data_IF_095393693093
#
_entry.id   IF_095393693093
#
_cell.length_a   1.000
_cell.length_b   1.000
_cell.length_c   1.000
_cell.angle_alpha   90.00
_cell.angle_beta   90.00
_cell.angle_gamma   90.00
#
_symmetry.space_group_name_H-M   'P 1'
#
loop_
_entity.id
_entity.type
_entity.pdbx_description
1 polymer ?
#
# COMPACT_ATOMS: atom_id res chain seq x y z
N UNK A 1 -20.02 83.23 -26.77
CA UNK A 1 -20.57 82.71 -25.98
C UNK A 1 -19.77 81.32 -26.03
N UNK A 2 -18.71 80.75 -25.35
CA UNK A 2 -18.02 80.01 -25.79
C UNK A 2 -18.46 78.76 -24.64
N UNK A 3 -18.93 77.83 -25.64
CA UNK A 3 -19.34 76.24 -24.93
C UNK A 3 -18.04 75.43 -24.80
N UNK A 4 -17.81 74.71 -23.69
CA UNK A 4 -16.47 74.21 -23.44
C UNK A 4 -17.08 72.86 -22.77
N UNK A 5 -17.37 71.74 -23.81
CA UNK A 5 -17.20 70.33 -23.69
C UNK A 5 -15.81 69.73 -22.80
N UNK A 6 -17.00 68.86 -21.49
CA UNK A 6 -16.24 68.08 -20.34
C UNK A 6 -16.10 66.56 -21.58
N UNK A 7 -14.93 66.26 -21.70
CA UNK A 7 -14.71 64.79 -21.92
C UNK A 7 -14.73 64.24 -20.96
N UNK A 8 -15.38 63.34 -20.61
CA UNK A 8 -15.21 61.93 -18.86
C UNK A 8 -15.00 60.95 -19.80
N UNK A 9 -12.76 60.89 -18.96
CA UNK A 9 -12.72 59.19 -19.52
C UNK A 9 -12.97 58.21 -18.86
N UNK A 10 -13.41 57.29 -18.98
CA UNK A 10 -14.15 56.44 -18.36
C UNK A 10 -12.61 55.29 -17.85
N UNK A 11 -11.90 55.50 -16.80
CA UNK A 11 -10.62 54.42 -17.16
C UNK A 11 -11.58 53.23 -16.84
N UNK A 12 -11.49 51.84 -17.73
CA UNK A 12 -12.22 50.35 -17.50
C UNK A 12 -10.63 50.12 -16.92
N UNK A 13 -10.82 49.77 -15.49
CA UNK A 13 -9.83 48.74 -14.73
C UNK A 13 -10.02 47.16 -15.66
N UNK A 14 -9.15 46.84 -15.89
CA UNK A 14 -8.76 45.26 -16.66
C UNK A 14 -8.68 44.51 -15.38
N UNK A 15 -9.23 44.19 -14.19
CA UNK A 15 -9.00 42.96 -13.56
C UNK A 15 -8.33 41.85 -14.24
N UNK A 16 -7.52 41.81 -15.07
CA UNK A 16 -6.56 40.56 -14.90
C UNK A 16 -7.25 38.98 -13.84
N UNK A 17 -7.73 38.48 -14.63
CA UNK A 17 -7.40 37.36 -13.62
C UNK A 17 -6.33 36.75 -14.41
N UNK A 18 -5.68 36.83 -13.29
CA UNK A 18 -4.38 35.52 -13.24
C UNK A 18 -5.07 34.70 -13.14
N UNK A 19 -5.22 33.71 -14.69
CA UNK A 19 -4.98 32.63 -14.45
C UNK A 19 -4.34 31.55 -13.43
N UNK A 20 -4.59 30.92 -12.47
CA UNK A 20 -3.91 30.06 -12.01
C UNK A 20 -3.42 29.23 -12.79
N UNK A 21 -1.99 28.87 -12.51
CA UNK A 21 -1.24 27.81 -13.51
C UNK A 21 -1.49 26.85 -13.33
N UNK A 22 -2.31 26.13 -14.24
CA UNK A 22 -2.38 24.87 -14.11
C UNK A 22 -1.16 23.84 -13.35
N UNK A 23 -1.89 22.90 -12.47
CA UNK A 23 -0.50 22.05 -11.73
C UNK A 23 -0.92 20.85 -12.42
N UNK A 24 -0.14 20.01 -12.91
CA UNK A 24 -0.17 18.68 -13.69
C UNK A 24 0.58 17.88 -12.66
N UNK A 25 0.20 16.92 -12.36
CA UNK A 25 1.20 15.97 -11.05
C UNK A 25 1.00 14.49 -11.76
N UNK A 26 2.26 13.99 -11.98
CA UNK A 26 2.28 12.75 -12.47
C UNK A 26 2.65 11.69 -11.82
N UNK A 27 1.98 10.63 -11.13
CA UNK A 27 1.24 9.65 -10.34
C UNK A 27 2.19 8.50 -11.13
N UNK A 28 2.89 7.58 -10.54
CA UNK A 28 3.30 6.48 -10.95
C UNK A 28 3.41 5.12 -9.98
N UNK A 29 2.68 3.40 -10.57
CA UNK A 29 2.86 2.99 -9.87
C UNK A 29 3.13 1.81 -10.65
N UNK A 30 3.00 0.41 -9.25
CA UNK A 30 3.74 -0.91 -10.41
C UNK A 30 2.31 -2.01 -10.98
N UNK A 31 1.01 -1.84 -9.96
CA UNK A 31 0.04 -2.37 -10.43
C UNK A 31 -0.23 -2.43 -12.24
N UNK A 32 -1.26 -3.13 -12.86
CA UNK A 32 -1.79 -2.60 -13.67
C UNK A 32 -3.24 -1.87 -13.45
N UNK A 33 -3.90 -1.41 -14.63
CA UNK A 33 -5.02 -0.64 -14.72
C UNK A 33 -6.13 -1.35 -13.92
N UNK A 34 -6.68 -2.37 -13.85
CA UNK A 34 -7.90 -3.00 -13.50
C UNK A 34 -7.82 -3.45 -11.90
N UNK A 35 -6.77 -3.26 -11.25
CA UNK A 35 -6.27 -3.46 -9.76
C UNK A 35 -6.61 -2.30 -8.77
N UNK A 36 -7.66 -2.90 -7.78
CA UNK A 36 -8.20 -2.06 -6.93
C UNK A 36 -7.55 -0.91 -6.80
N UNK A 37 -6.06 -0.64 -6.48
CA UNK A 37 -5.59 0.46 -6.20
C UNK A 37 -5.78 1.39 -7.38
N UNK A 38 -5.35 0.97 -8.65
CA UNK A 38 -6.27 2.11 -9.71
C UNK A 38 -7.22 2.01 -9.61
N UNK A 39 -8.12 1.23 -9.86
CA UNK A 39 -9.81 1.23 -10.06
C UNK A 39 -10.42 2.09 -9.19
N UNK A 40 -10.14 1.98 -7.87
CA UNK A 40 -11.00 1.64 -6.89
C UNK A 40 -10.50 2.95 -5.57
N UNK A 41 -9.19 3.14 -5.86
CA UNK A 41 -8.29 4.60 -4.77
C UNK A 41 -7.83 5.59 -5.80
N UNK A 42 -7.00 4.97 -6.71
CA UNK A 42 -6.16 6.38 -7.18
C UNK A 42 -7.21 6.93 -8.44
N UNK A 43 -7.56 6.54 -9.03
CA UNK A 43 -8.57 7.28 -10.18
C UNK A 43 -10.02 7.88 -8.86
N UNK A 44 -10.78 7.70 -8.38
CA UNK A 44 -11.49 8.67 -7.32
C UNK A 44 -10.98 9.23 -6.45
N UNK A 45 -9.68 9.15 -6.09
CA UNK A 45 -8.86 10.36 -5.11
C UNK A 45 -8.59 11.16 -6.25
N UNK A 46 -8.10 10.84 -7.27
CA UNK A 46 -7.48 11.92 -8.08
C UNK A 46 -8.57 12.73 -8.55
N UNK A 47 -9.43 12.20 -8.88
CA UNK A 47 -10.82 13.19 -9.51
C UNK A 47 -11.51 14.14 -8.51
N UNK A 48 -11.27 13.04 -7.29
CA UNK A 48 -11.88 14.46 -6.00
C UNK A 48 -10.92 15.25 -5.41
N UNK A 49 -9.49 14.68 -5.88
CA UNK A 49 -8.47 16.28 -5.56
C UNK A 49 -8.59 17.27 -6.67
N UNK A 50 -8.80 17.07 -8.33
CA UNK A 50 -8.97 17.70 -8.95
C UNK A 50 -10.27 18.81 -9.01
N UNK A 51 -11.20 17.88 -8.11
CA UNK A 51 -12.73 18.90 -8.19
C UNK A 51 -12.63 19.92 -7.14
N UNK A 52 -11.64 19.30 -5.68
CA UNK A 52 -11.68 20.14 -4.80
C UNK A 52 -10.69 21.41 -5.23
N UNK A 53 -9.87 20.84 -6.35
CA UNK A 53 -8.88 22.30 -6.39
C UNK A 53 -9.38 23.59 -7.46
N UNK A 54 -10.89 23.33 -7.39
CA UNK A 54 -11.68 23.85 -8.76
C UNK A 54 -10.64 23.87 -10.11
N UNK A 55 -10.43 22.26 -10.62
CA UNK A 55 -9.52 21.69 -12.04
C UNK A 55 -8.08 22.65 -12.04
N UNK A 56 -7.48 22.80 -10.77
CA UNK A 56 -6.28 23.80 -10.82
C UNK A 56 -5.49 22.76 -11.02
N UNK A 57 -5.42 21.05 -10.25
CA UNK A 57 -4.74 20.18 -9.51
C UNK A 57 -5.18 19.12 -10.58
N UNK A 58 -4.27 18.62 -11.74
CA UNK A 58 -4.86 17.28 -12.52
C UNK A 58 -3.70 16.70 -12.02
N UNK A 59 -4.25 14.94 -11.70
CA UNK A 59 -3.18 14.27 -11.89
C UNK A 59 -3.10 13.02 -12.77
N UNK A 60 -2.34 12.94 -13.56
CA UNK A 60 -2.10 11.88 -14.63
C UNK A 60 -2.05 10.65 -13.66
N UNK A 61 -2.16 9.25 -13.98
CA UNK A 61 -2.04 8.27 -13.56
C UNK A 61 -1.27 6.99 -14.85
N UNK A 62 -0.26 6.78 -13.63
CA UNK A 62 1.28 6.24 -15.15
C UNK A 62 0.73 4.67 -14.20
N UNK A 63 -0.05 3.36 -14.56
CA UNK A 63 0.28 2.40 -14.55
C UNK A 63 1.06 1.02 -14.41
N UNK A 64 1.50 0.28 -14.05
CA UNK A 64 2.66 -0.63 -14.32
C UNK A 64 3.77 -0.52 -15.16
N UNK A 65 4.31 0.38 -14.70
CA UNK A 65 5.59 0.89 -14.37
C UNK A 65 5.78 1.69 -16.46
N UNK A 66 4.62 2.29 -16.46
CA UNK A 66 4.51 2.96 -17.62
C UNK A 66 5.93 4.23 -17.88
N UNK A 67 6.21 4.54 -16.57
CA UNK A 67 7.18 5.55 -16.90
C UNK A 67 8.46 5.06 -16.78
N UNK A 68 9.04 3.79 -16.55
CA UNK A 68 9.92 2.95 -16.43
C UNK A 68 10.77 2.27 -15.14
N UNK A 69 11.56 1.87 -15.11
CA UNK A 69 12.29 1.47 -13.90
C UNK A 69 11.44 0.56 -13.49
N UNK A 70 11.66 -0.39 -12.39
CA UNK A 70 11.12 -1.48 -11.60
C UNK A 70 10.34 -0.95 -10.09
N UNK A 71 9.47 -1.50 -9.64
CA UNK A 71 8.77 -1.29 -8.82
C UNK A 71 9.79 -0.75 -7.37
N UNK A 72 10.57 -1.82 -7.11
CA UNK A 72 11.57 -0.95 -5.71
C UNK A 72 11.94 0.24 -5.80
N UNK A 73 12.39 0.75 -7.10
CA UNK A 73 12.86 2.21 -7.83
C UNK A 73 11.42 3.25 -7.80
N UNK A 74 10.54 3.10 -7.67
CA UNK A 74 9.25 3.71 -7.28
C UNK A 74 9.51 4.91 -6.16
N UNK A 75 10.20 4.64 -4.79
CA UNK A 75 10.64 5.39 -3.73
C UNK A 75 11.80 6.34 -4.30
N UNK A 76 12.92 5.95 -4.78
CA UNK A 76 13.65 7.40 -5.69
C UNK A 76 13.16 7.68 -6.38
N UNK A 77 12.28 7.20 -7.66
CA UNK A 77 12.05 8.18 -8.41
C UNK A 77 10.94 9.56 -7.66
N UNK A 78 10.45 9.39 -6.90
CA UNK A 78 9.37 10.35 -6.69
C UNK A 78 10.66 11.04 -5.13
N UNK A 79 11.58 10.22 -4.56
CA UNK A 79 12.49 11.49 -4.11
C UNK A 79 13.61 11.68 -5.01
N UNK A 80 13.63 11.62 -5.82
CA UNK A 80 14.67 12.44 -6.91
C UNK A 80 13.75 13.00 -7.29
N UNK A 81 12.56 13.33 -7.41
CA UNK A 81 11.66 13.83 -8.39
C UNK A 81 11.29 13.96 -9.99
N UNK A 82 12.25 12.56 -10.49
CA UNK A 82 12.10 11.93 -11.36
C UNK A 82 10.18 11.86 -11.88
N UNK A 83 9.46 11.35 -11.23
CA UNK A 83 8.18 11.59 -11.00
C UNK A 83 7.65 12.26 -9.85
N UNK A 84 6.15 12.94 -10.04
CA UNK A 84 5.68 13.80 -8.68
C UNK A 84 5.32 13.01 -7.69
N UNK A 85 4.57 12.12 -8.07
CA UNK A 85 3.90 11.55 -7.01
C UNK A 85 4.04 9.69 -7.27
N UNK A 86 4.22 8.90 -5.83
CA UNK A 86 4.02 7.45 -6.32
C UNK A 86 2.82 6.73 -5.82
N UNK A 87 2.47 5.43 -5.76
CA UNK A 87 1.69 4.72 -4.78
C UNK A 87 2.71 3.42 -4.85
N UNK A 88 3.26 3.03 -3.82
CA UNK A 88 4.47 1.84 -3.67
C UNK A 88 4.23 1.06 -2.34
N UNK A 89 5.21 0.38 -2.43
CA UNK A 89 5.66 -0.86 -1.32
C UNK A 89 7.09 -0.15 -0.80
N UNK A 90 6.73 0.84 0.29
CA UNK A 90 8.39 1.39 0.44
C UNK A 90 9.13 -0.24 1.25
N UNK A 91 8.54 -1.28 1.48
CA UNK A 91 9.73 -2.28 1.64
C UNK A 91 10.26 -3.45 1.16
N UNK A 92 9.72 -2.97 -0.64
CA UNK A 92 10.65 -3.44 -1.22
C UNK A 92 11.80 -3.36 -1.89
N UNK A 93 12.21 -2.09 -1.03
CA UNK A 93 13.55 -1.93 -0.50
C UNK A 93 13.92 -2.08 0.94
N UNK A 94 14.52 -3.77 1.36
CA UNK A 94 14.75 -4.03 2.16
C UNK A 94 15.75 -3.56 3.30
N UNK A 95 15.19 -3.42 4.84
CA UNK A 95 15.74 -2.79 6.12
C UNK A 95 16.22 -0.82 5.09
N UNK A 96 15.08 -0.46 4.34
CA UNK A 96 15.30 1.21 4.10
C UNK A 96 14.38 1.61 5.53
N UNK A 97 13.20 1.04 5.41
CA UNK A 97 11.63 1.93 6.58
C UNK A 97 12.07 0.75 7.67
N UNK A 98 12.91 1.12 8.30
CA UNK A 98 12.60 -0.10 9.35
C UNK A 98 11.50 -0.04 10.43
N UNK A 99 11.18 1.22 10.77
CA UNK A 99 10.53 1.55 11.65
C UNK A 99 8.83 0.71 11.18
N UNK A 100 8.41 1.37 10.24
CA UNK A 100 7.10 0.76 9.23
C UNK A 100 7.07 -0.28 8.71
N UNK A 101 8.01 -1.15 8.94
CA UNK A 101 7.84 -3.12 8.75
C UNK A 101 7.71 -3.80 10.53
N UNK A 102 7.33 -2.62 11.10
CA UNK A 102 6.58 -3.32 12.50
C UNK A 102 5.04 -3.75 12.33
N UNK A 103 4.65 -3.31 11.17
CA UNK A 103 3.16 -3.85 10.62
C UNK A 103 3.23 -4.81 9.70
N UNK A 104 4.35 -5.31 9.21
CA UNK A 104 4.39 -6.23 8.77
C UNK A 104 4.85 -7.38 9.49
N UNK A 105 5.32 -7.40 10.28
CA UNK A 105 5.38 -8.67 11.16
C UNK A 105 4.38 -9.48 11.45
N UNK A 106 4.54 -11.10 11.51
CA UNK A 106 3.39 -11.60 11.21
C UNK A 106 2.05 -11.22 12.82
N UNK A 107 1.27 -11.77 12.70
CA UNK A 107 0.00 -11.88 13.63
C UNK A 107 -0.24 -10.41 13.83
N UNK A 108 0.27 -9.23 13.32
CA UNK A 108 -0.17 -7.85 13.20
C UNK A 108 -1.03 -7.36 13.09
N UNK A 109 -1.88 -7.72 11.96
CA UNK A 109 -2.79 -7.18 10.97
C UNK A 109 -4.15 -7.39 11.25
N UNK A 110 -4.89 -6.06 11.62
CA UNK A 110 -6.38 -7.32 11.97
C UNK A 110 -7.05 -6.36 10.76
N UNK A 111 -8.52 -5.71 10.40
CA UNK A 111 -8.84 -5.54 9.18
C UNK A 111 -7.79 -4.48 8.35
N UNK A 112 -7.69 -4.22 7.04
CA UNK A 112 -7.41 -3.32 6.63
C UNK A 112 -7.58 -1.71 6.79
N UNK A 113 -8.80 -1.54 7.05
CA UNK A 113 -9.20 -0.09 7.83
C UNK A 113 -8.64 -0.35 9.12
N UNK A 114 -8.87 -1.29 10.19
CA UNK A 114 -8.11 -0.81 11.28
C UNK A 114 -7.04 -0.99 11.40
N UNK A 115 -6.09 -1.84 10.66
CA UNK A 115 -4.61 -1.41 10.51
C UNK A 115 -3.94 -0.43 9.40
N UNK A 116 -4.62 0.29 8.49
CA UNK A 116 -4.19 1.32 7.69
C UNK A 116 -4.45 2.62 9.22
N UNK A 117 -5.61 2.63 9.36
CA UNK A 117 -5.46 4.05 10.78
C UNK A 117 -4.25 3.86 11.67
N UNK A 118 -3.81 2.78 12.04
CA UNK A 118 -2.66 2.53 13.06
C UNK A 118 -1.32 2.74 12.48
N UNK A 119 -1.36 2.76 10.90
CA UNK A 119 -0.16 2.88 10.12
C UNK A 119 0.15 4.50 9.78
N UNK A 120 -1.40 4.94 9.78
CA UNK A 120 -1.18 6.29 9.86
C UNK A 120 -1.25 6.95 11.13
N UNK A 121 -1.91 6.45 11.78
CA UNK A 121 -1.47 7.19 13.46
C UNK A 121 0.04 7.32 13.67
N UNK A 122 0.61 5.84 13.89
CA UNK A 122 2.39 5.67 14.09
C UNK A 122 2.93 6.72 13.49
N UNK A 123 2.46 6.62 12.08
CA UNK A 123 3.77 7.76 10.98
C UNK A 123 3.78 8.51 11.74
N UNK A 124 2.91 9.41 12.37
CA UNK A 124 2.66 10.95 12.76
C UNK A 124 4.14 10.73 13.75
N UNK A 125 4.39 9.75 14.69
CA UNK A 125 5.88 10.23 15.24
C UNK A 125 6.83 9.25 15.36
N UNK A 126 6.85 8.29 14.29
CA UNK A 126 7.85 7.43 14.17
C UNK A 126 8.16 7.56 12.98
N UNK A 127 8.22 8.44 11.51
CA UNK A 127 8.77 8.43 10.71
C UNK A 127 9.93 8.72 11.08
N UNK A 128 10.73 8.23 10.30
CA UNK A 128 12.54 8.70 9.64
C UNK A 128 13.13 9.30 9.08
N UNK A 129 14.55 9.66 8.93
CA UNK A 129 15.19 10.15 8.14
C UNK A 129 15.23 9.46 6.88
N UNK A 130 14.89 8.24 6.48
CA UNK A 130 14.60 7.65 5.00
C UNK A 130 13.39 8.11 4.46
N UNK A 131 12.36 9.05 5.23
CA UNK A 131 11.13 9.46 4.19
C UNK A 131 11.86 11.19 3.84
N UNK A 132 13.01 11.14 4.22
CA UNK A 132 13.57 12.85 3.97
C UNK A 132 13.28 12.84 2.24
N UNK A 133 12.74 14.23 1.58
CA UNK A 133 12.76 14.15 0.20
C UNK A 133 11.20 13.81 0.11
N UNK A 134 10.72 12.85 0.66
CA UNK A 134 9.25 12.60 0.39
C UNK A 134 7.83 12.94 1.13
N UNK A 135 6.93 13.44 1.09
CA UNK A 135 5.99 13.98 1.71
C UNK A 135 4.73 12.70 1.62
N UNK A 136 4.54 12.21 2.30
CA UNK A 136 3.49 10.73 2.85
C UNK A 136 2.31 11.74 2.49
N UNK A 137 1.15 11.12 1.72
CA UNK A 137 0.15 11.47 1.77
C UNK A 137 -1.20 10.55 2.50
N UNK A 138 -1.12 9.41 1.99
CA UNK A 138 -1.59 7.81 2.80
C UNK A 138 -0.40 7.28 2.77
N UNK A 139 -0.45 6.34 4.30
CA UNK A 139 0.20 5.15 4.61
C UNK A 139 -1.60 4.16 4.84
N UNK A 140 -1.37 3.05 3.85
CA UNK A 140 -2.08 2.05 4.25
C UNK A 140 -1.85 0.51 3.99
N UNK A 141 -2.51 -0.55 4.30
CA UNK A 141 -2.83 -1.79 4.45
C UNK A 141 -3.27 -2.14 3.11
N UNK A 142 -3.24 -3.45 3.12
CA UNK A 142 -3.84 -4.51 2.10
C UNK A 142 -5.00 -5.25 3.33
N UNK A 143 -5.96 -5.88 2.97
CA UNK A 143 -6.11 -6.68 3.63
C UNK A 143 -4.98 -8.31 4.59
N UNK A 144 -5.52 -8.85 5.50
CA UNK A 144 -4.32 -10.38 5.77
C UNK A 144 -4.41 -11.34 4.55
N UNK A 145 -3.23 -10.87 4.48
CA UNK A 145 -2.88 -12.41 3.29
C UNK A 145 -2.92 -13.46 3.67
N UNK A 146 -3.45 -14.61 2.08
CA UNK A 146 -3.54 -15.81 2.24
C UNK A 146 -2.60 -16.45 1.82
N UNK A 147 -2.29 -17.63 1.87
CA UNK A 147 -1.19 -18.45 0.90
C UNK A 147 -1.80 -18.77 -0.01
N UNK A 148 -1.56 -19.27 -1.70
CA UNK A 148 -1.81 -19.54 -2.58
C UNK A 148 -1.48 -20.42 -3.56
N UNK A 149 -1.50 -21.68 -3.80
CA UNK A 149 -0.35 -22.90 -4.00
C UNK A 149 -1.16 -23.27 -5.16
N UNK A 150 -0.13 -24.40 -6.10
CA UNK A 150 -0.44 -25.12 -7.22
C UNK A 150 -0.39 -27.00 -6.37
N UNK A 151 -1.73 -27.26 -6.49
CA UNK A 151 -1.99 -29.11 -6.47
C UNK A 151 -1.30 -29.36 -4.82
N UNK A 152 -1.00 -28.12 -4.05
CA UNK A 152 -0.59 -28.30 -2.92
C UNK A 152 -1.56 -27.75 -1.15
N UNK A 153 -2.27 -28.02 -1.11
CA UNK A 153 -3.27 -27.46 0.13
C UNK A 153 -2.31 -27.95 0.95
N UNK A 154 -2.16 -26.32 2.02
CA UNK A 154 -1.66 -25.93 3.44
C UNK A 154 -2.61 -26.44 4.43
N UNK A 155 -2.48 -27.25 5.04
CA UNK A 155 -3.58 -27.52 6.91
C UNK A 155 -3.00 -27.71 7.53
N UNK A 156 -1.51 -27.84 8.18
CA UNK A 156 -0.64 -27.53 8.77
C UNK A 156 0.63 -26.74 8.71
N UNK A 157 1.40 -26.29 9.76
CA UNK A 157 2.75 -26.12 9.64
C UNK A 157 3.54 -26.91 8.57
N UNK A 158 3.57 -28.17 9.12
CA UNK A 158 4.81 -28.62 8.20
C UNK A 158 4.39 -28.99 6.62
N UNK A 159 3.47 -28.73 6.00
CA UNK A 159 2.97 -28.60 5.02
C UNK A 159 3.81 -27.64 4.13
N UNK A 160 4.73 -27.12 4.73
CA UNK A 160 4.85 -25.54 4.12
C UNK A 160 6.56 -26.67 3.86
N UNK A 161 6.78 -27.62 4.36
CA UNK A 161 8.31 -27.89 4.66
C UNK A 161 8.73 -28.06 2.91
N UNK A 162 10.09 -27.45 2.25
CA UNK A 162 10.73 -26.99 1.42
C UNK A 162 9.56 -26.44 0.16
N UNK A 163 8.32 -25.56 0.66
CA UNK A 163 7.49 -25.38 -0.37
C UNK A 163 7.85 -23.90 -0.52
N UNK A 164 7.84 -23.75 -2.16
CA UNK A 164 8.92 -22.42 -2.64
C UNK A 164 7.85 -21.67 -2.56
N UNK A 165 7.79 -20.38 -1.98
CA UNK A 165 6.88 -19.47 -2.00
C UNK A 165 7.19 -17.73 -2.27
N UNK A 166 6.70 -17.18 -2.92
CA UNK A 166 6.69 -15.65 -3.21
C UNK A 166 6.39 -14.86 -1.91
N UNK A 167 7.30 -14.11 -1.98
CA UNK A 167 7.54 -13.31 -0.89
C UNK A 167 7.68 -11.80 -1.43
N UNK A 168 6.72 -10.89 -0.78
CA UNK A 168 6.59 -9.80 -0.79
C UNK A 168 7.65 -8.83 -0.26
N UNK A 169 8.50 -9.08 1.26
CA UNK A 169 8.98 -8.07 1.84
C UNK A 169 10.12 -9.33 2.77
N UNK A 170 11.14 -8.49 3.73
CA UNK A 170 11.94 -8.78 4.63
C UNK A 170 11.27 -9.56 5.74
N UNK A 171 10.16 -9.01 6.38
CA UNK A 171 9.90 -9.98 7.72
C UNK A 171 8.91 -11.10 6.70
N UNK A 172 7.92 -10.92 6.09
CA UNK A 172 7.45 -12.23 5.67
C UNK A 172 8.21 -13.02 5.23
N UNK A 173 9.46 -13.01 4.02
CA UNK A 173 10.39 -13.63 3.98
C UNK A 173 11.06 -14.51 4.99
N UNK A 174 11.63 -13.89 6.29
CA UNK A 174 11.84 -14.40 7.62
C UNK A 174 10.40 -15.37 8.45
N UNK A 175 9.23 -14.90 8.53
CA UNK A 175 8.25 -15.82 8.81
C UNK A 175 7.81 -16.69 8.14
N UNK A 176 8.36 -17.04 6.89
CA UNK A 176 7.67 -18.08 5.81
C UNK A 176 8.99 -19.18 5.82
N UNK A 177 10.23 -18.61 5.83
CA UNK A 177 11.58 -19.43 6.66
C UNK A 177 11.82 -19.73 7.71
N UNK A 178 11.13 -19.71 8.99
CA UNK A 178 10.57 -19.91 10.09
C UNK A 178 9.40 -20.85 10.47
N UNK A 179 8.77 -20.94 9.56
CA UNK A 179 7.86 -22.14 8.75
C UNK A 179 8.19 -23.50 8.40
N UNK A 180 9.64 -23.69 7.59
CA UNK A 180 10.60 -24.08 7.15
C UNK A 180 9.84 -24.45 5.55
N UNK A 181 9.39 -23.20 5.27
CA UNK A 181 9.33 -22.86 3.80
C UNK A 181 10.27 -22.26 2.79
N UNK A 182 10.48 -22.50 1.65
CA UNK A 182 11.72 -21.61 1.18
C UNK A 182 11.20 -20.45 -0.02
N UNK A 183 11.32 -19.45 0.62
CA UNK A 183 10.94 -18.00 0.28
C UNK A 183 11.93 -17.35 -0.91
N UNK A 184 10.84 -16.74 -1.92
CA UNK A 184 11.61 -16.43 -2.88
C UNK A 184 10.88 -14.43 -3.45
N UNK A 185 11.64 -14.35 -2.79
CA UNK A 185 11.66 -12.63 -2.77
C UNK A 185 11.24 -11.66 -4.10
N UNK A 186 10.35 -11.36 -4.45
CA UNK A 186 10.37 -10.28 -5.74
C UNK A 186 8.99 -9.25 -5.35
N UNK A 187 8.90 -8.58 -6.26
CA UNK A 187 7.69 -7.64 -6.22
C UNK A 187 6.25 -8.22 -7.40
N UNK A 188 5.08 -7.96 -6.68
CA UNK A 188 3.97 -8.42 -7.50
C UNK A 188 3.77 -9.10 -8.66
N UNK A 189 4.41 -7.76 -9.84
CA UNK A 189 4.18 -8.31 -10.97
C UNK A 189 4.93 -9.34 -11.76
N UNK A 190 5.70 -9.55 -11.09
CA UNK A 190 6.79 -10.84 -11.40
C UNK A 190 6.25 -12.53 -11.18
N UNK A 191 5.15 -12.39 -9.74
CA UNK A 191 4.54 -13.87 -9.58
C UNK A 191 3.89 -14.47 -10.35
N UNK A 192 3.17 -14.07 -11.66
CA UNK A 192 2.23 -14.88 -12.24
C UNK A 192 3.07 -15.55 -13.15
N UNK A 193 4.63 -14.63 -13.82
CA UNK A 193 5.28 -15.48 -14.37
C UNK A 193 5.98 -16.89 -14.04
N UNK A 194 6.49 -16.10 -12.22
CA UNK A 194 7.41 -17.08 -11.61
C UNK A 194 6.52 -18.47 -11.47
N UNK A 195 5.11 -18.63 -11.05
CA UNK A 195 4.15 -19.82 -10.72
C UNK A 195 4.29 -20.50 -12.07
N UNK A 196 4.06 -19.89 -13.10
CA UNK A 196 4.31 -20.26 -14.30
C UNK A 196 4.70 -21.02 -15.11
N UNK A 197 6.51 -20.71 -14.74
CA UNK A 197 7.89 -21.68 -14.83
C UNK A 197 8.14 -22.46 -13.81
N UNK A 198 7.36 -22.68 -12.66
CA UNK A 198 7.81 -23.45 -11.96
C UNK A 198 9.03 -22.76 -10.45
N UNK A 199 9.14 -21.22 -10.90
CA UNK A 199 9.94 -20.73 -10.42
C UNK A 199 9.94 -20.89 -8.65
N UNK A 200 8.53 -20.79 -8.43
CA UNK A 200 7.47 -20.86 -7.04
C UNK A 200 6.54 -21.95 -7.28
N UNK A 201 6.40 -22.28 -6.15
CA UNK A 201 4.97 -23.03 -5.87
C UNK A 201 4.01 -22.24 -6.06
N UNK A 202 3.66 -21.45 -5.20
CA UNK A 202 2.48 -20.21 -5.39
C UNK A 202 3.32 -19.25 -4.69
N UNK A 203 2.58 -18.20 -3.52
CA UNK A 203 2.40 -17.04 -3.27
C UNK A 203 2.02 -16.57 -2.12
N UNK A 204 2.08 -16.04 -1.35
CA UNK A 204 0.82 -14.80 -0.35
C UNK A 204 0.60 -13.66 -1.33
N UNK A 205 -0.32 -13.83 -0.64
CA UNK A 205 -1.16 -12.21 -1.89
C UNK A 205 -2.69 -12.17 -0.53
N UNK A 206 -3.20 -10.82 -0.63
CA UNK A 206 -4.40 -10.68 -0.09
C UNK A 206 -5.37 -11.34 -1.70
N UNK A 207 -5.93 -11.52 -1.50
CA UNK A 207 -7.50 -11.90 -2.53
C UNK A 207 -7.67 -11.03 -3.35
N UNK A 208 -7.71 -9.55 -2.68
CA UNK A 208 -7.76 -8.39 -3.53
C UNK A 208 -6.89 -8.22 -5.13
N UNK A 209 -5.88 -8.71 -4.79
CA UNK A 209 -4.84 -8.96 -5.99
C UNK A 209 -4.39 -10.26 -7.03
N UNK A 210 -5.67 -11.43 -6.46
CA UNK A 210 -5.57 -12.44 -7.44
C UNK A 210 -6.11 -12.37 -8.48
N UNK A 211 -7.17 -11.39 -8.84
CA UNK A 211 -7.70 -11.33 -10.22
C UNK A 211 -7.27 -10.48 -10.98
N UNK A 212 -6.83 -9.26 -10.60
CA UNK A 212 -5.66 -8.65 -11.42
C UNK A 212 -4.55 -8.95 -11.90
N UNK A 213 -3.74 -9.73 -11.23
CA UNK A 213 -2.88 -10.66 -11.55
C UNK A 213 -2.91 -11.95 -12.11
N UNK A 214 -3.94 -12.61 -12.38
CA UNK A 214 -4.43 -13.59 -12.70
C UNK A 214 -3.82 -15.24 -12.02
N UNK A 215 -3.80 -14.76 -10.81
CA UNK A 215 -3.16 -15.60 -9.23
C UNK A 215 -4.28 -17.07 -9.77
N UNK A 216 -5.47 -16.54 -9.30
CA UNK A 216 -6.85 -17.44 -9.42
C UNK A 216 -6.71 -18.37 -10.55
N UNK A 217 -6.14 -17.99 -11.62
CA UNK A 217 -6.01 -19.32 -13.01
C UNK A 217 -5.07 -20.61 -12.93
N UNK A 218 -4.05 -19.38 -12.07
CA UNK A 218 -2.62 -20.61 -12.22
C UNK A 218 -2.33 -20.98 -10.31
N UNK A 219 -3.14 -20.94 -9.54
CA UNK A 219 -3.34 -21.61 -7.95
C UNK A 219 -4.47 -22.22 -8.32
N UNK A 220 -5.12 -23.43 -7.05
CA UNK A 220 -6.09 -24.57 -6.90
C UNK A 220 -6.26 -24.39 -5.68
N UNK A 221 -5.29 -23.77 -4.69
CA UNK A 221 -5.67 -24.37 -3.41
C UNK A 221 -5.63 -22.76 -2.33
N UNK A 222 -6.11 -22.18 -1.68
CA UNK A 222 -5.87 -21.16 -0.64
C UNK A 222 -6.30 -21.36 0.65
N UNK A 223 -4.82 -21.11 1.12
CA UNK A 223 -5.20 -21.18 3.08
C UNK A 223 -5.29 -20.24 3.08
N UNK A 224 -6.30 -20.00 4.16
CA UNK A 224 -6.78 -18.26 5.25
C UNK A 224 -5.99 -18.97 6.63
N UNK A 225 -4.96 -17.97 7.43
CA UNK A 225 -4.55 -18.26 8.53
C UNK A 225 -4.87 -16.80 8.90
N UNK A 226 -6.11 -16.88 9.71
CA UNK A 226 -6.54 -15.69 10.72
C UNK A 226 -7.89 -16.33 11.84
N UNK A 227 -7.26 -15.06 13.09
CA UNK A 227 -7.90 -15.25 14.01
C UNK A 227 -8.69 -13.98 14.32
N UNK A 228 -8.29 -13.35 15.68
CA UNK A 228 -8.33 -11.84 15.69
C UNK A 228 -7.48 -11.00 15.03
N UNK A 229 -6.33 -11.78 14.26
CA UNK A 229 -4.96 -11.30 13.44
C UNK A 229 -4.63 -12.22 12.42
N UNK A 230 -4.27 -11.40 11.40
CA UNK A 230 -4.55 -12.62 9.90
C UNK A 230 -2.84 -12.60 9.62
N UNK A 231 -2.30 -13.67 9.24
CA UNK A 231 -0.83 -13.88 8.55
C UNK A 231 0.32 -12.82 8.55
N UNK A 232 -0.13 -12.04 7.86
CA UNK A 232 0.62 -10.78 7.35
C UNK A 232 -0.54 -9.39 6.51
N UNK A 233 0.19 -8.75 6.65
CA UNK A 233 0.53 -7.30 5.74
C UNK A 233 1.55 -7.16 5.05
N UNK A 234 1.13 -5.92 4.13
CA UNK A 234 2.24 -5.38 3.83
C UNK A 234 1.63 -3.35 3.66
N UNK A 235 3.04 -2.23 4.09
CA UNK A 235 2.39 -1.13 4.12
C UNK A 235 2.69 -0.22 2.72
N UNK A 236 1.55 0.25 2.28
CA UNK A 236 1.45 0.94 0.94
C UNK A 236 1.87 1.95 1.00
N UNK A 237 2.12 3.28 0.39
CA UNK A 237 2.45 4.70 0.42
C UNK A 237 2.04 4.60 -1.00
N UNK A 238 0.86 6.19 -0.66
CA UNK A 238 0.95 6.81 -1.57
C UNK A 238 1.65 8.35 -1.57
N UNK A 239 2.81 8.97 -2.16
CA UNK A 239 3.07 9.97 -1.91
C UNK A 239 3.82 11.02 -3.03
N UNK A 240 3.97 12.38 -2.56
CA UNK A 240 4.49 13.21 -3.06
C UNK A 240 5.88 13.37 -2.83
N UNK A 241 6.69 13.90 -3.87
CA UNK A 241 7.82 14.32 -3.86
C UNK A 241 8.22 15.74 -2.84
N UNK A 242 9.08 15.69 -1.96
CA UNK A 242 8.49 17.16 -1.19
C UNK A 242 8.99 18.37 -1.70
N UNK A 243 9.67 18.45 -2.84
CA UNK A 243 10.15 19.52 -3.28
C UNK A 243 9.32 20.29 -4.06
N UNK A 244 8.49 19.19 -4.75
CA UNK A 244 7.22 19.34 -5.77
C UNK A 244 5.72 19.90 -5.03
N UNK A 245 5.86 19.36 -3.74
CA UNK A 245 4.35 19.63 -2.54
C UNK A 245 5.22 21.10 -2.35
N UNK A 246 6.03 21.55 -2.12
CA UNK A 246 6.46 22.82 -1.49
C UNK A 246 6.35 23.97 -2.23
N UNK A 247 6.32 23.65 -3.32
CA UNK A 247 6.75 24.39 -4.88
C UNK A 247 4.98 25.14 -5.22
N UNK A 248 3.90 24.46 -4.60
CA UNK A 248 2.58 24.50 -4.96
C UNK A 248 1.69 26.00 -4.07
N UNK A 249 1.40 26.81 -4.85
CA UNK A 249 0.42 27.92 -3.99
C UNK A 249 -0.31 26.95 -2.99
N UNK A 250 -0.71 27.54 -1.92
CA UNK A 250 -0.60 27.27 -0.74
C UNK A 250 -2.26 26.93 -0.28
N UNK A 251 -2.87 27.64 -1.25
CA UNK A 251 -4.42 26.77 -1.72
C UNK A 251 -4.84 25.20 -1.74
N UNK A 252 -3.50 25.32 -2.54
CA UNK A 252 -3.55 23.71 -3.44
C UNK A 252 -2.59 22.79 -2.55
N UNK A 253 -1.95 23.01 -1.95
CA UNK A 253 -1.52 22.42 -0.33
C UNK A 253 -2.66 21.74 0.13
N UNK A 254 -2.83 22.97 0.92
CA UNK A 254 -4.21 22.81 1.27
C UNK A 254 -5.79 21.47 0.94
N UNK A 255 -5.86 21.98 -0.27
CA UNK A 255 -6.25 20.77 -0.96
C UNK A 255 -6.12 19.55 -0.81
N UNK A 256 -4.50 19.51 -1.11
CA UNK A 256 -4.22 17.94 -0.96
C UNK A 256 -4.07 17.42 0.60
N UNK A 257 -3.85 18.09 1.36
CA UNK A 257 -3.87 17.77 2.61
C UNK A 257 -4.95 17.54 3.18
N UNK A 258 -6.38 18.33 2.94
CA UNK A 258 -7.66 17.59 3.11
C UNK A 258 -7.90 16.31 2.33
N UNK A 259 -7.05 15.82 1.43
CA UNK A 259 -7.33 14.82 0.93
C UNK A 259 -6.53 14.01 1.03
N UNK A 260 -5.71 13.90 2.03
CA UNK A 260 -4.38 12.86 2.60
C UNK A 260 -5.11 12.34 4.25
N UNK A 261 -4.15 11.42 4.73
CA UNK A 261 -4.38 11.39 6.61
C UNK A 261 -5.43 10.68 6.74
N UNK A 262 -5.81 10.40 8.21
CA UNK A 262 -6.55 9.49 8.80
C UNK A 262 -8.04 9.29 8.08
N UNK A 263 -8.63 10.33 7.95
CA UNK A 263 -10.00 9.85 7.05
C UNK A 263 -9.81 9.15 5.50
N UNK A 264 -8.79 9.74 5.33
CA UNK A 264 -8.17 8.65 3.62
C UNK A 264 -7.75 7.38 4.36
N UNK A 265 -7.09 7.37 5.20
CA UNK A 265 -6.30 5.68 5.73
C UNK A 265 -7.86 4.83 6.01
N UNK A 266 -8.74 5.45 6.99
CA UNK A 266 -9.64 4.99 7.28
C UNK A 266 -10.78 4.34 5.55
N UNK A 267 -11.33 5.29 5.43
CA UNK A 267 -11.56 5.37 3.45
C UNK A 267 -11.16 4.22 2.60
N UNK A 268 -9.46 3.92 2.86
CA UNK A 268 -9.11 3.26 1.70
C UNK A 268 -9.07 1.83 2.41
N UNK A 269 -9.25 2.00 3.46
CA UNK A 269 -9.02 0.41 4.30
C UNK A 269 -9.84 -0.13 4.07
N UNK A 270 -11.14 0.25 4.16
CA UNK A 270 -12.68 -0.35 3.88
C UNK A 270 -12.78 -0.44 2.27
N UNK A 271 -12.05 -0.17 1.18
CA UNK A 271 -11.98 -0.36 0.03
C UNK A 271 -11.01 -1.85 0.26
N UNK A 272 -10.06 -2.08 0.47
CA UNK A 272 -9.41 -3.15 0.64
C UNK A 272 -10.15 -4.01 1.00
N UNK A 273 -10.73 -4.17 2.54
CA UNK A 273 -11.72 -4.79 3.15
C UNK A 273 -12.52 -5.53 2.36
N UNK A 274 -13.49 -5.10 1.64
CA UNK A 274 -14.11 -5.45 0.65
C UNK A 274 -14.00 -5.88 -0.80
N UNK A 275 -12.82 -5.09 -1.17
CA UNK A 275 -12.04 -5.84 -2.15
C UNK A 275 -11.83 -7.65 -2.16
N UNK A 276 -11.87 -8.11 -1.46
CA UNK A 276 -11.77 -9.30 -1.09
C UNK A 276 -12.66 -10.42 -1.46
N UNK A 277 -13.28 -10.02 -1.40
CA UNK A 277 -14.63 -10.87 -1.85
C UNK A 277 -14.96 -11.19 -3.83
N UNK A 278 -14.21 -10.45 -4.43
CA UNK A 278 -14.19 -10.51 -5.63
C UNK A 278 -13.11 -11.47 -5.97
N UNK A 279 -12.52 -11.31 -5.46
CA UNK A 279 -11.43 -12.12 -5.96
C UNK A 279 -11.49 -13.62 -5.06
N UNK A 280 -12.10 -13.93 -4.15
CA UNK A 280 -13.00 -14.99 -3.37
C UNK A 280 -13.78 -15.44 -4.16
N UNK A 281 -14.36 -15.20 -5.07
CA UNK A 281 -15.75 -15.72 -5.49
C UNK A 281 -15.45 -15.90 -7.20
N UNK A 282 -13.98 -15.09 -7.88
CA UNK A 282 -13.29 -15.72 -8.87
C UNK A 282 -12.88 -17.09 -8.39
N UNK A 283 -11.93 -17.51 -7.52
CA UNK A 283 -11.61 -18.77 -8.00
C UNK A 283 -12.75 -19.44 -6.65
N UNK A 284 -13.27 -19.35 -6.32
CA UNK A 284 -14.45 -20.10 -5.94
C UNK A 284 -15.59 -20.42 -7.36
N UNK A 285 -15.11 -19.81 -7.92
CA UNK A 285 -15.97 -19.89 -9.87
C UNK A 285 -15.21 -20.72 -10.25
N UNK A 286 -13.59 -21.12 -9.97
CA UNK A 286 -13.10 -22.21 -10.70
C UNK A 286 -13.03 -23.72 -10.35
N UNK A 287 -14.09 -23.58 -9.08
CA UNK A 287 -13.61 -25.00 -8.38
C UNK A 287 -12.77 -24.76 -7.71
N UNK A 288 -11.41 -24.16 -6.94
CA UNK A 288 -10.88 -23.86 -6.38
C UNK A 288 -10.83 -24.70 -4.34
N UNK A 289 -10.07 -24.95 -4.39
CA UNK A 289 -9.99 -25.96 -2.65
C UNK A 289 -9.64 -24.44 -1.61
N UNK A 290 -10.66 -24.15 -1.13
CA UNK A 290 -10.04 -23.65 0.26
C UNK A 290 -9.81 -23.93 1.74
N UNK A 291 -8.80 -23.67 2.00
CA UNK A 291 -8.56 -24.30 3.01
C UNK A 291 -8.90 -23.30 4.63
N UNK A 292 -9.47 -23.14 5.77
CA UNK A 292 -9.42 -21.90 6.71
C UNK A 292 -8.29 -23.18 8.18
N UNK A 293 -7.76 -22.63 8.77
CA UNK A 293 -7.07 -23.22 9.54
C UNK A 293 -7.84 -23.57 11.11
N UNK A 294 -7.89 -24.23 12.21
CA UNK A 294 -8.27 -24.03 13.12
C UNK A 294 -7.75 -23.24 14.10
N UNK A 295 -8.32 -22.60 15.06
CA UNK A 295 -7.27 -21.74 15.91
C UNK A 295 -6.28 -22.51 16.94
N UNK A 296 -6.60 -23.97 16.87
CA UNK A 296 -5.06 -24.81 17.45
C UNK A 296 -3.53 -24.51 16.85
N UNK A 297 -4.24 -24.65 15.31
CA UNK A 297 -3.37 -24.82 14.59
C UNK A 297 -2.68 -23.27 14.16
N UNK A 298 -3.87 -22.21 14.23
CA UNK A 298 -2.82 -20.94 13.91
C UNK A 298 -2.14 -20.49 15.47
N UNK A 299 -2.36 -21.06 16.42
CA UNK A 299 -1.65 -20.90 17.87
C UNK A 299 -0.04 -21.45 17.90
N UNK A 300 -0.09 -22.35 16.96
CA UNK A 300 0.81 -23.06 16.40
C UNK A 300 1.71 -22.30 15.69
N UNK A 301 1.16 -21.61 14.20
CA UNK A 301 2.23 -20.49 13.51
C UNK A 301 2.30 -19.72 14.47
N UNK A 302 1.86 -19.01 15.11
CA UNK A 302 2.11 -17.66 16.00
C UNK A 302 3.65 -17.97 16.91
N UNK A 303 3.40 -19.28 17.28
CA UNK A 303 4.29 -19.42 18.29
C UNK A 303 5.79 -19.73 17.38
N UNK A 304 5.75 -20.35 16.38
CA UNK A 304 6.69 -20.93 15.35
C UNK A 304 7.52 -18.97 14.58
N UNK A 305 6.23 -17.93 14.89
CA UNK A 305 6.81 -16.63 13.82
C UNK A 305 7.26 -16.05 15.08
N UNK A 306 7.25 -16.72 16.80
CA UNK A 306 7.77 -15.35 17.70
C UNK A 306 9.23 -14.83 17.36
N UNK A 307 10.11 -15.75 17.01
CA UNK A 307 11.76 -15.63 16.51
C UNK A 307 11.70 -14.37 15.99
N UNK A 308 10.87 -13.94 14.85
CA UNK A 308 11.16 -13.37 13.59
C UNK A 308 10.50 -12.13 14.54
N UNK A 309 9.28 -11.82 15.40
CA UNK A 309 9.30 -10.28 16.17
C UNK A 309 10.03 -10.27 17.13
N UNK A 310 11.01 -11.06 17.90
CA UNK A 310 12.42 -11.01 18.56
C UNK A 310 13.32 -10.56 17.96
N UNK A 311 13.62 -11.23 16.65
CA UNK A 311 14.88 -10.29 15.97
C UNK A 311 14.55 -9.15 15.36
N UNK A 312 13.16 -9.10 15.04
CA UNK A 312 12.31 -7.38 15.01
C UNK A 312 12.93 -6.56 16.17
N UNK A 313 12.40 -6.83 17.13
CA UNK A 313 12.69 -5.66 18.29
C UNK A 313 13.97 -5.72 18.54
N UNK A 314 15.00 -7.08 18.32
CA UNK A 314 16.37 -6.68 19.02
C UNK A 314 17.43 -5.88 17.84
N UNK A 315 16.69 -5.60 16.58
CA UNK A 315 17.55 -5.08 15.62
C UNK A 315 17.36 -3.58 15.78
N UNK A 316 15.89 -3.03 16.42
CA UNK A 316 15.41 -1.94 17.04
C UNK A 316 16.46 -1.27 18.52
N UNK A 317 17.16 -1.94 19.20
CA UNK A 317 17.49 -1.57 19.86
C UNK A 317 17.00 -1.66 21.10
N UNK A 318 17.12 -0.89 22.00
CA UNK A 318 16.70 -0.21 23.41
C UNK A 318 14.63 0.34 23.11
N UNK A 319 14.81 0.77 22.18
CA UNK A 319 13.63 1.48 21.68
C UNK A 319 12.19 -0.24 20.79
N UNK A 320 12.93 -0.99 20.54
CA UNK A 320 12.02 -1.88 19.33
C UNK A 320 10.82 -2.47 20.16
N UNK A 321 11.29 -2.22 21.83
CA UNK A 321 9.85 -3.09 22.25
C UNK A 321 8.69 -2.03 22.18
N UNK A 322 9.10 -0.78 22.86
CA UNK A 322 8.12 0.36 22.79
C UNK A 322 7.65 0.36 21.55
N UNK A 323 8.42 0.68 20.63
CA UNK A 323 7.59 0.58 18.55
C UNK A 323 6.53 -0.51 18.82
N UNK A 324 7.16 -1.93 19.02
CA UNK A 324 6.16 -2.75 18.82
C UNK A 324 4.90 -3.00 19.51
N UNK A 325 5.06 -2.07 20.79
CA UNK A 325 3.93 -1.90 22.39
C UNK A 325 3.00 -1.04 21.02
N UNK A 326 3.80 0.20 20.81
CA UNK A 326 2.37 1.06 20.33
C UNK A 326 2.36 0.81 19.01
N UNK A 327 2.78 0.23 18.08
CA UNK A 327 1.79 -0.63 16.63
C UNK A 327 0.77 -1.43 17.25
N UNK A 328 0.73 -2.25 18.45
CA UNK A 328 -0.02 -3.10 18.64
C UNK A 328 -0.92 -2.59 19.77
N UNK A 329 -0.91 -1.46 20.09
CA UNK A 329 -1.84 -1.01 20.93
C UNK A 329 -2.83 0.36 20.23
N UNK A 330 -2.06 0.79 19.02
CA UNK A 330 -2.98 1.08 17.80
C UNK A 330 -3.73 0.32 17.13
N UNK A 331 -3.42 -0.61 16.75
CA UNK A 331 -4.30 -1.59 15.82
C UNK A 331 -5.21 -2.32 16.45
N UNK A 332 -5.44 -2.60 18.15
CA UNK A 332 -6.12 -2.81 18.78
C UNK A 332 -6.90 -1.64 18.89
N UNK A 333 -6.61 -0.48 19.03
CA UNK A 333 -7.40 0.52 19.51
C UNK A 333 -9.00 0.74 18.10
N UNK A 334 -8.01 0.54 16.82
CA UNK A 334 -8.65 1.14 15.81
C UNK A 334 -9.46 -0.16 15.17
N UNK A 335 -9.45 -1.56 16.09
CA UNK A 335 -9.79 -3.22 15.38
C UNK A 335 -11.19 -2.83 16.47
N UNK A 336 -11.64 -2.10 17.65
CA UNK A 336 -12.83 -2.15 18.80
C UNK A 336 -13.87 -1.19 17.96
#
# INVERSE_FOLDING_TARGET
>A
MKLRLFAAAAVMTIVGNALAEDVVLRLHHFLPAPAVAQAQFLEPWAAKVMADSDERIRIDIYPAMQLGGKPPQLIDQVRDGVVDMVWTVPSYTPGRFPNMEVFELPFMAASAEATSQAVMAYSQANLDDSFAGIKPILFHVHAPGSIHTRGRPITVLEDLQGVKLRTPTRSITQTLEAYGAVPVGMPAPQVPQAIARGVVDGTVFPYEITSPLRIHEITDTHTKIFTDRGLYTVVLLLAINQRRYDSLPDDLKAVLDANSGMPLAAQIGRVWDQAEMPGIAAAEALGDRFVELDVAEVERWKAAAQPVIEDWVAQRGAGGRALLAEARALVAQYAD
#
